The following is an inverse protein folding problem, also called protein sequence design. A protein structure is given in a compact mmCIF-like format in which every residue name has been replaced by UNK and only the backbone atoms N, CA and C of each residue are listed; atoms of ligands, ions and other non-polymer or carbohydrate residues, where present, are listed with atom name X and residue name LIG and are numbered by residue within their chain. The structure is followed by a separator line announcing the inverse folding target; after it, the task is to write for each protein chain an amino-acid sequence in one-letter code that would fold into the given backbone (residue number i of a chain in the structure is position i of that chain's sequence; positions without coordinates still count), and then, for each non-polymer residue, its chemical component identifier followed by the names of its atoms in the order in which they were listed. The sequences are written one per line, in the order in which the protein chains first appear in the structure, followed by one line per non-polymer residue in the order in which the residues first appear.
data_IF_788220498466
#
_entry.id   IF_788220498466
#
_cell.length_a   1.000
_cell.length_b   1.000
_cell.length_c   1.000
_cell.angle_alpha   90.00
_cell.angle_beta   90.00
_cell.angle_gamma   90.00
#
_symmetry.space_group_name_H-M   'P 1'
#
loop_
_entity.id
_entity.type
_entity.pdbx_description
1 polymer ?
#
# COMPACT_ATOMS: atom_id res chain seq x y z
N UNK A 1 36.76 -18.27 -0.14
CA UNK A 1 36.49 -17.83 0.50
C UNK A 1 36.26 -16.83 1.49
N UNK A 2 35.29 -16.70 2.20
CA UNK A 2 34.50 -15.04 2.11
C UNK A 2 36.06 -13.90 2.38
N UNK A 3 35.87 -13.00 2.19
CA UNK A 3 35.71 -11.33 2.79
C UNK A 3 34.48 -10.75 2.99
N UNK A 4 34.22 -10.54 4.26
CA UNK A 4 33.36 -10.03 4.88
C UNK A 4 34.16 -8.49 5.02
N UNK A 5 33.90 -7.43 4.15
CA UNK A 5 34.09 -5.72 4.83
C UNK A 5 32.96 -5.45 5.71
N UNK A 6 33.35 -5.29 6.91
CA UNK A 6 32.72 -4.50 7.78
C UNK A 6 32.42 -2.65 8.05
N UNK A 7 31.68 -2.14 7.07
CA UNK A 7 32.03 -1.04 7.48
C UNK A 7 31.95 -0.03 8.64
N UNK A 8 33.15 0.37 9.39
CA UNK A 8 32.69 0.74 10.94
C UNK A 8 32.33 2.60 10.57
N UNK A 9 31.18 2.63 11.62
CA UNK A 9 30.69 3.71 11.94
C UNK A 9 31.87 4.59 12.90
N UNK A 10 32.76 5.92 12.63
CA UNK A 10 33.51 6.63 13.40
C UNK A 10 32.82 7.00 14.86
N UNK A 11 32.65 6.70 15.56
CA UNK A 11 32.64 7.39 17.06
C UNK A 11 33.73 8.33 17.21
N UNK A 12 33.11 9.65 17.78
CA UNK A 12 34.22 10.85 18.20
C UNK A 12 32.81 11.41 19.07
N UNK A 13 32.66 11.24 20.05
CA UNK A 13 32.60 12.66 20.99
C UNK A 13 33.37 13.15 21.35
N UNK A 14 33.54 14.43 21.05
CA UNK A 14 33.70 15.56 21.69
C UNK A 14 33.25 16.94 20.70
N UNK A 15 32.15 17.39 20.69
CA UNK A 15 31.98 18.83 21.10
C UNK A 15 30.28 19.30 21.29
N UNK A 16 30.00 19.07 22.11
CA UNK A 16 28.86 20.10 22.68
C UNK A 16 28.30 21.63 22.24
N UNK A 17 28.53 21.23 21.06
CA UNK A 17 27.86 22.26 20.09
C UNK A 17 26.84 22.24 19.13
N UNK A 18 25.98 22.71 20.21
CA UNK A 18 24.29 23.55 19.47
C UNK A 18 24.34 22.34 18.18
N UNK A 19 23.29 21.37 18.82
CA UNK A 19 22.15 20.24 17.25
C UNK A 19 21.97 21.62 16.46
N UNK A 20 22.37 22.08 15.38
CA UNK A 20 22.32 23.01 13.92
C UNK A 20 20.88 22.76 13.97
N UNK A 21 20.21 23.49 14.56
CA UNK A 21 19.11 23.88 14.31
C UNK A 21 18.33 24.08 12.45
N UNK A 22 18.05 23.08 11.70
CA UNK A 22 18.47 22.84 10.24
C UNK A 22 18.43 24.47 10.23
N UNK A 23 19.00 24.99 8.94
CA UNK A 23 18.44 26.34 8.63
C UNK A 23 17.28 26.26 7.86
N UNK A 24 16.84 27.66 7.83
CA UNK A 24 15.35 27.66 7.55
C UNK A 24 15.40 26.62 5.89
N UNK A 25 16.56 27.28 5.50
CA UNK A 25 16.40 26.68 3.79
C UNK A 25 16.90 25.45 3.70
N UNK A 26 17.61 24.69 4.82
CA UNK A 26 17.19 23.19 4.71
C UNK A 26 16.08 22.65 5.49
N UNK A 27 15.58 23.11 6.03
CA UNK A 27 14.09 22.79 6.66
C UNK A 27 13.26 22.71 5.55
N UNK A 28 13.30 23.79 4.96
CA UNK A 28 12.08 23.76 3.47
C UNK A 28 12.65 22.82 2.53
N UNK A 29 13.60 22.59 2.08
CA UNK A 29 14.26 21.57 1.12
C UNK A 29 13.75 20.27 1.64
N UNK A 30 14.03 19.84 2.85
CA UNK A 30 13.75 18.71 3.41
C UNK A 30 11.78 18.14 3.71
N UNK A 31 11.32 19.76 3.60
CA UNK A 31 10.20 19.65 3.55
C UNK A 31 9.41 19.29 2.50
N UNK A 32 9.93 19.74 1.10
CA UNK A 32 9.81 19.79 -0.19
C UNK A 32 10.05 18.33 -0.76
N UNK A 33 11.24 17.71 0.08
CA UNK A 33 11.87 16.52 -0.64
C UNK A 33 10.55 15.11 0.39
N UNK A 34 10.57 15.67 1.28
CA UNK A 34 9.38 14.39 2.27
C UNK A 34 8.18 14.62 1.31
N UNK A 35 7.33 16.16 1.08
CA UNK A 35 6.24 15.72 0.44
C UNK A 35 6.12 15.46 -0.74
N UNK A 36 7.49 15.34 -1.59
CA UNK A 36 7.34 15.00 -2.64
C UNK A 36 7.82 13.06 -3.05
N UNK A 37 8.21 12.65 -1.96
CA UNK A 37 8.16 11.05 -1.98
C UNK A 37 6.97 10.76 -1.51
N UNK A 38 6.07 11.29 -0.38
CA UNK A 38 4.78 11.01 -0.10
C UNK A 38 4.07 11.16 -1.29
N UNK A 39 3.80 12.19 -2.48
CA UNK A 39 3.20 12.21 -3.14
C UNK A 39 3.63 11.24 -4.39
N UNK A 40 4.71 10.53 -4.41
CA UNK A 40 5.32 9.61 -5.31
C UNK A 40 4.71 7.94 -5.09
N UNK A 41 4.41 8.41 -3.35
CA UNK A 41 3.96 6.97 -2.94
C UNK A 41 2.44 7.03 -3.02
N UNK A 42 2.05 7.54 -3.50
CA UNK A 42 0.58 7.82 -2.64
C UNK A 42 0.12 7.19 -4.68
N UNK A 43 0.59 8.25 -5.66
CA UNK A 43 0.50 7.78 -6.95
C UNK A 43 0.88 6.67 -7.61
N UNK A 44 2.01 5.69 -6.70
CA UNK A 44 2.09 4.38 -7.10
C UNK A 44 1.07 3.42 -6.67
N UNK A 45 0.55 4.22 -5.36
CA UNK A 45 -0.51 3.04 -5.34
C UNK A 45 -1.83 3.28 -5.68
N UNK A 46 -1.81 4.59 -5.84
CA UNK A 46 -2.92 4.62 -7.39
C UNK A 46 -2.70 4.09 -8.47
N UNK A 47 -1.41 3.68 -8.79
CA UNK A 47 -1.50 2.80 -9.69
C UNK A 47 -1.53 1.24 -9.77
N UNK A 48 -0.87 0.62 -9.05
CA UNK A 48 -1.18 -0.60 -7.99
C UNK A 48 -3.06 -0.68 -8.31
N UNK A 49 -4.06 -0.01 -7.56
CA UNK A 49 -5.08 0.10 -7.66
C UNK A 49 -5.82 -0.36 -9.42
N UNK A 50 -4.70 0.95 -10.11
CA UNK A 50 -5.55 0.73 -11.73
C UNK A 50 -5.33 -0.45 -12.05
N UNK A 51 -4.16 -1.14 -11.87
CA UNK A 51 -4.04 -2.90 -11.64
C UNK A 51 -4.63 -4.07 -11.68
N UNK A 52 -5.11 -3.96 -10.15
CA UNK A 52 -6.27 -4.63 -9.43
C UNK A 52 -7.62 -4.65 -10.27
N UNK A 53 -7.93 -3.60 -10.78
CA UNK A 53 -9.68 -3.69 -10.91
C UNK A 53 -9.57 -3.61 -12.60
N UNK A 54 -10.42 -4.84 -12.96
CA UNK A 54 -10.35 -5.13 -14.32
C UNK A 54 -11.22 -3.95 -14.95
N UNK A 55 -12.11 -3.30 -14.13
CA UNK A 55 -12.85 -2.45 -15.14
C UNK A 55 -11.75 -0.40 -15.40
N UNK A 56 -10.98 -0.71 -15.19
CA UNK A 56 -10.08 0.35 -14.63
C UNK A 56 -9.15 0.18 -15.95
N UNK A 57 -9.11 0.81 -17.28
CA UNK A 57 -8.02 1.13 -18.38
C UNK A 57 -7.08 1.87 -17.75
N UNK A 58 -5.72 1.74 -18.54
CA UNK A 58 -4.57 2.54 -18.00
C UNK A 58 -4.68 4.24 -19.02
N UNK A 59 -5.87 3.96 -19.66
CA UNK A 59 -6.31 5.80 -20.12
C UNK A 59 -7.11 6.51 -19.11
N UNK A 60 -7.34 5.61 -17.78
CA UNK A 60 -8.10 6.63 -17.25
C UNK A 60 -7.20 6.28 -15.43
N UNK A 61 -5.89 6.38 -15.88
CA UNK A 61 -5.52 6.05 -14.78
C UNK A 61 -5.28 7.68 -13.77
N UNK A 62 -5.60 8.49 -14.96
CA UNK A 62 -5.38 10.04 -14.69
C UNK A 62 -6.93 10.63 -13.24
N UNK A 63 -7.71 10.06 -13.07
CA UNK A 63 -8.89 10.73 -12.25
C UNK A 63 -9.20 9.84 -11.02
N UNK A 64 -8.11 10.54 -10.34
CA UNK A 64 -8.67 9.41 -8.32
C UNK A 64 -9.28 9.92 -8.18
N UNK A 65 -10.96 10.25 -8.29
CA UNK A 65 -12.11 9.96 -8.19
C UNK A 65 -12.98 9.30 -9.05
N UNK A 66 -12.52 8.76 -10.68
CA UNK A 66 -12.83 7.61 -11.08
C UNK A 66 -12.32 6.43 -10.48
N UNK A 67 -10.98 6.05 -10.42
CA UNK A 67 -10.34 4.66 -9.75
C UNK A 67 -10.72 4.20 -8.96
N UNK A 68 -11.11 5.90 -7.35
CA UNK A 68 -11.75 5.14 -6.06
C UNK A 68 -13.13 4.31 -6.03
N UNK A 69 -13.95 5.50 -6.86
CA UNK A 69 -15.42 4.92 -7.07
C UNK A 69 -15.37 4.17 -7.86
N UNK A 70 -14.71 3.32 -9.13
CA UNK A 70 -14.69 1.74 -9.94
C UNK A 70 -13.98 0.80 -8.84
N UNK A 71 -13.22 1.33 -7.81
CA UNK A 71 -12.18 0.32 -7.08
C UNK A 71 -13.43 -0.46 -6.01
N UNK A 72 -14.29 1.15 -5.35
CA UNK A 72 -15.36 0.68 -4.71
C UNK A 72 -16.41 -0.01 -5.21
N UNK A 73 -17.02 0.03 -6.16
CA UNK A 73 -17.97 -0.87 -6.88
C UNK A 73 -17.44 -2.74 -7.33
N UNK A 74 -16.29 -1.92 -7.55
CA UNK A 74 -15.18 -3.93 -7.81
C UNK A 74 -15.17 -4.36 -6.62
N UNK A 75 -14.79 -4.01 -5.00
CA UNK A 75 -14.83 -4.46 -3.98
C UNK A 75 -16.26 -5.10 -3.43
N UNK A 76 -17.22 -4.27 -3.80
CA UNK A 76 -18.67 -4.61 -3.29
C UNK A 76 -19.32 -6.06 -4.72
N UNK A 77 -18.95 -5.78 -6.11
CA UNK A 77 -19.22 -7.07 -6.86
C UNK A 77 -18.48 -8.67 -6.38
N UNK A 78 -17.16 -8.21 -6.16
CA UNK A 78 -16.57 -9.32 -5.37
C UNK A 78 -17.21 -9.69 -4.51
N UNK A 79 -17.45 -8.98 -3.20
CA UNK A 79 -18.30 -9.42 -2.01
C UNK A 79 -20.02 -10.43 -2.76
N UNK A 80 -20.64 -9.85 -3.48
CA UNK A 80 -21.54 -10.54 -4.18
C UNK A 80 -21.56 -11.66 -4.99
N UNK A 81 -20.23 -11.64 -5.81
CA UNK A 81 -19.83 -13.08 -6.49
C UNK A 81 -19.46 -13.80 -5.33
N UNK A 82 -18.65 -13.64 -3.82
CA UNK A 82 -18.04 -14.82 -2.85
C UNK A 82 -19.63 -15.44 -2.19
N UNK A 83 -20.66 -13.99 -2.51
CA UNK A 83 -21.86 -14.99 -1.35
C UNK A 83 -22.22 -15.78 -2.52
N UNK A 84 -22.37 -15.62 -3.73
CA UNK A 84 -22.83 -16.57 -4.67
C UNK A 84 -22.26 -17.89 -5.24
N UNK A 85 -20.59 -17.66 -4.82
CA UNK A 85 -20.10 -19.12 -4.88
C UNK A 85 -20.26 -20.05 -3.47
N UNK A 86 -20.27 -19.23 -2.22
CA UNK A 86 -20.67 -19.72 -0.98
C UNK A 86 -21.99 -20.77 -1.06
N UNK A 87 -22.80 -20.11 -1.58
CA UNK A 87 -24.38 -20.68 -1.36
C UNK A 87 -24.25 -22.00 -2.86
N UNK A 88 -23.38 -21.90 -4.45
CA UNK A 88 -22.93 -23.03 -4.77
C UNK A 88 -22.67 -24.05 -4.20
N UNK A 89 -21.35 -23.73 -3.35
CA UNK A 89 -21.02 -24.98 -2.89
C UNK A 89 -21.80 -25.12 -1.78
N UNK A 90 -22.56 -24.49 -1.18
CA UNK A 90 -23.52 -25.35 -0.25
C UNK A 90 -24.72 -26.04 -0.79
N UNK A 91 -25.12 -26.03 -2.16
CA UNK A 91 -26.02 -26.73 -2.87
C UNK A 91 -25.30 -27.51 -3.22
N UNK A 92 -24.44 -27.48 -3.77
CA UNK A 92 -23.49 -28.73 -4.30
C UNK A 92 -22.72 -29.67 -3.45
N UNK A 93 -23.35 -29.24 -1.78
CA UNK A 93 -22.65 -29.93 -0.64
C UNK A 93 -21.21 -29.90 -0.53
N UNK A 94 -20.37 -29.20 -1.62
CA UNK A 94 -18.40 -28.90 -0.98
C UNK A 94 -18.54 -28.12 0.39
N UNK A 95 -17.33 -28.56 1.01
CA UNK A 95 -17.25 -28.00 2.15
C UNK A 95 -16.19 -26.70 1.60
N UNK A 96 -16.45 -25.45 2.51
CA UNK A 96 -15.56 -24.33 2.21
C UNK A 96 -14.61 -24.59 3.10
N UNK A 97 -13.26 -24.08 3.28
CA UNK A 97 -12.64 -23.95 4.06
C UNK A 97 -12.85 -22.64 4.87
N UNK A 98 -12.73 -22.61 6.34
CA UNK A 98 -12.88 -21.35 6.90
C UNK A 98 -11.53 -19.91 6.56
N UNK A 99 -10.90 -20.00 6.17
CA UNK A 99 -9.83 -19.32 5.63
C UNK A 99 -10.41 -19.01 4.14
N UNK A 100 -11.18 -19.44 3.27
CA UNK A 100 -11.99 -18.61 2.03
C UNK A 100 -13.08 -17.52 2.81
N UNK A 101 -13.60 -18.11 3.54
CA UNK A 101 -14.69 -17.28 4.18
C UNK A 101 -14.78 -15.70 4.22
N UNK A 102 -14.93 -14.79 3.57
CA UNK A 102 -14.70 -13.38 3.83
C UNK A 102 -15.49 -13.04 5.12
N UNK A 103 -14.33 -12.36 6.17
CA UNK A 103 -14.81 -12.19 7.80
C UNK A 103 -15.22 -10.32 7.62
N UNK A 104 -14.79 -10.03 6.43
CA UNK A 104 -14.81 -7.95 6.57
C UNK A 104 -12.95 -7.74 6.90
N UNK A 105 -12.78 -6.37 6.40
CA UNK A 105 -11.58 -5.81 6.19
C UNK A 105 -10.94 -5.97 7.78
N UNK A 106 -9.80 -6.05 7.71
CA UNK A 106 -9.01 -6.32 8.88
C UNK A 106 -9.21 -7.66 10.11
N UNK A 107 -9.84 -8.22 9.70
CA UNK A 107 -9.85 -9.65 10.40
C UNK A 107 -9.21 -10.95 9.81
N UNK A 108 -8.17 -11.09 10.79
CA UNK A 108 -7.03 -12.20 9.78
C UNK A 108 -7.81 -13.49 9.82
N UNK A 109 -7.23 -14.66 8.73
CA UNK A 109 -7.42 -15.79 9.20
C UNK A 109 -6.69 -16.44 9.66
N UNK A 110 -7.00 -16.81 10.93
CA UNK A 110 -5.85 -17.75 11.80
C UNK A 110 -5.93 -19.15 10.74
#
# INVERSE_FOLDING_TARGET
MENTIKQESPTSDIDKKKSPNLTEEQKKAHHIASEQKRRENIRAEFDRIVHLTPTLTEQENRSELSILSKSADYIDQLKDENKQLLELCRLKGIPVPDELIYKGPGIAHE
#
